data_IF_199893076056
#
_entry.id   IF_199893076056
#
_cell.length_a   1.000
_cell.length_b   1.000
_cell.length_c   1.000
_cell.angle_alpha   90.00
_cell.angle_beta   90.00
_cell.angle_gamma   90.00
#
_symmetry.space_group_name_H-M   'P 1'
#
loop_
_entity.id
_entity.type
_entity.pdbx_description
1 polymer ?
#
# COMPACT_ATOMS: atom_id res chain seq x y z
N UNK A 1 -17.22 -23.52 -18.61
CA UNK A 1 -16.38 -23.26 -17.48
C UNK A 1 -16.15 -24.17 -16.79
N UNK A 2 -14.95 -24.07 -15.76
CA UNK A 2 -14.59 -25.28 -14.64
C UNK A 2 -14.89 -24.02 -13.33
N UNK A 3 -14.64 -24.62 -12.52
CA UNK A 3 -14.72 -23.71 -11.08
C UNK A 3 -13.35 -23.55 -10.98
N UNK A 4 -12.19 -23.98 -11.62
CA UNK A 4 -10.96 -23.37 -11.54
C UNK A 4 -11.06 -22.14 -12.26
N UNK A 5 -11.11 -22.29 -13.54
CA UNK A 5 -11.47 -21.29 -14.19
C UNK A 5 -12.18 -19.85 -13.32
N UNK A 6 -12.97 -20.03 -13.17
CA UNK A 6 -13.68 -18.85 -12.11
C UNK A 6 -13.11 -18.45 -11.04
N UNK A 7 -12.18 -19.23 -10.32
CA UNK A 7 -11.58 -18.81 -9.33
C UNK A 7 -10.18 -18.15 -10.02
N UNK A 8 -9.76 -18.11 -11.28
CA UNK A 8 -8.21 -17.71 -11.71
C UNK A 8 -8.91 -16.39 -12.08
N UNK A 9 -10.13 -16.23 -12.63
CA UNK A 9 -11.30 -14.90 -13.09
C UNK A 9 -11.37 -14.13 -11.92
N UNK A 10 -12.03 -14.48 -10.97
CA UNK A 10 -12.18 -13.73 -10.00
C UNK A 10 -10.83 -13.28 -8.87
N UNK A 11 -9.73 -14.08 -9.28
CA UNK A 11 -8.65 -13.53 -8.58
C UNK A 11 -7.97 -12.50 -9.61
N UNK A 12 -7.89 -12.44 -10.96
CA UNK A 12 -7.51 -11.35 -11.89
C UNK A 12 -8.16 -10.03 -11.64
N UNK A 13 -9.53 -10.54 -11.28
CA UNK A 13 -10.31 -8.99 -11.19
C UNK A 13 -9.69 -8.57 -9.82
N UNK A 14 -9.74 -9.17 -8.92
CA UNK A 14 -8.94 -8.87 -7.29
C UNK A 14 -7.42 -8.32 -7.90
N UNK A 15 -6.63 -8.66 -8.57
CA UNK A 15 -5.41 -8.17 -8.75
C UNK A 15 -5.40 -6.51 -9.71
N UNK A 16 -6.45 -6.77 -10.48
CA UNK A 16 -6.89 -5.15 -10.91
C UNK A 16 -7.04 -4.45 -10.44
N UNK A 17 -7.61 -4.36 -9.19
CA UNK A 17 -8.53 -3.83 -7.96
C UNK A 17 -6.80 -3.49 -7.04
N UNK A 18 -6.31 -4.44 -6.61
CA UNK A 18 -5.15 -4.21 -6.12
C UNK A 18 -4.10 -3.17 -7.16
N UNK A 19 -3.99 -3.53 -7.96
CA UNK A 19 -3.03 -2.32 -9.03
C UNK A 19 -3.25 -0.92 -8.69
N UNK A 20 -5.12 -1.27 -9.07
CA UNK A 20 -5.61 0.43 -9.30
C UNK A 20 -5.02 1.29 -7.95
N UNK A 21 -5.56 0.22 -7.21
CA UNK A 21 -5.12 0.85 -5.37
C UNK A 21 -3.63 1.35 -5.07
N UNK A 22 -2.72 0.70 -5.49
CA UNK A 22 -1.18 1.09 -5.49
C UNK A 22 -0.83 2.16 -6.46
N UNK A 23 -0.87 2.05 -7.15
CA UNK A 23 -1.44 3.11 -8.49
C UNK A 23 -1.64 4.40 -8.05
N UNK A 24 -3.12 4.56 -7.01
CA UNK A 24 -3.62 5.80 -6.95
C UNK A 24 -2.61 6.24 -5.35
N UNK A 25 -2.62 4.91 -4.59
CA UNK A 25 -1.43 5.58 -3.34
C UNK A 25 -0.31 6.00 -3.43
N UNK A 26 0.44 5.88 -4.39
CA UNK A 26 1.41 6.15 -5.20
C UNK A 26 1.65 7.99 -6.03
N UNK A 27 0.82 8.09 -6.24
CA UNK A 27 0.13 9.46 -7.39
C UNK A 27 0.00 10.09 -5.46
N UNK A 28 -0.81 10.04 -4.82
CA UNK A 28 -0.91 10.77 -3.48
C UNK A 28 0.13 11.00 -3.09
N UNK A 29 0.94 9.93 -2.87
CA UNK A 29 1.90 9.87 -1.53
C UNK A 29 3.41 11.08 -2.38
N UNK A 30 3.43 10.95 -3.99
CA UNK A 30 3.96 11.61 -4.52
C UNK A 30 3.53 13.34 -4.66
N UNK A 31 2.32 13.94 -4.75
CA UNK A 31 1.95 15.05 -4.36
C UNK A 31 2.14 15.15 -2.83
N UNK A 32 1.46 14.51 -1.38
CA UNK A 32 2.16 15.00 -0.54
C UNK A 32 3.82 14.87 -0.41
N UNK A 33 4.79 14.22 -0.87
CA UNK A 33 6.05 14.65 -0.85
C UNK A 33 6.22 16.23 -1.31
N UNK A 34 5.49 16.46 -2.64
CA UNK A 34 5.72 17.74 -3.40
C UNK A 34 5.09 18.95 -2.36
N UNK A 35 3.98 18.66 -1.27
CA UNK A 35 3.45 19.81 -0.77
C UNK A 35 4.38 19.73 0.17
N UNK A 36 4.80 18.40 1.21
CA UNK A 36 6.01 18.46 2.18
C UNK A 36 7.23 19.25 2.05
N UNK A 37 7.45 19.01 0.42
CA UNK A 37 8.82 19.92 0.60
C UNK A 37 8.35 21.46 0.42
N UNK A 38 7.87 21.81 -0.36
CA UNK A 38 7.30 23.54 -0.33
C UNK A 38 7.43 24.24 0.78
N UNK A 39 7.00 23.31 1.61
CA UNK A 39 6.41 23.90 3.28
C UNK A 39 7.67 23.86 4.28
N UNK A 40 8.99 23.12 3.29
CA UNK A 40 10.03 22.68 4.84
C UNK A 40 10.07 21.23 5.31
N UNK A 41 8.94 20.81 5.26
CA UNK A 41 8.34 19.19 5.59
C UNK A 41 9.31 18.45 5.62
N UNK A 42 9.74 18.01 6.39
CA UNK A 42 10.29 16.22 6.41
C UNK A 42 9.49 15.00 5.81
N UNK A 43 10.04 14.31 4.79
CA UNK A 43 9.44 13.62 3.67
C UNK A 43 8.73 12.49 4.46
N UNK A 44 10.08 11.92 5.09
CA UNK A 44 10.32 11.06 6.15
C UNK A 44 9.92 10.97 7.26
N UNK A 45 8.95 10.06 7.98
CA UNK A 45 8.20 10.10 9.41
C UNK A 45 8.13 8.52 9.95
N UNK A 46 8.84 8.30 10.27
CA UNK A 46 9.39 6.53 11.04
C UNK A 46 8.04 6.34 11.62
N UNK A 47 7.91 7.60 12.66
CA UNK A 47 6.78 7.32 13.57
C UNK A 47 5.84 7.34 13.16
N UNK A 48 5.10 8.16 12.08
CA UNK A 48 4.11 8.05 11.81
C UNK A 48 3.62 7.38 10.69
N UNK A 49 4.45 6.43 10.04
CA UNK A 49 4.65 5.30 9.38
C UNK A 49 3.99 3.87 10.28
N UNK A 50 4.98 3.98 11.35
CA UNK A 50 4.82 2.58 12.40
C UNK A 50 3.32 3.13 13.26
N UNK A 51 2.86 4.04 13.26
CA UNK A 51 1.26 4.06 13.90
C UNK A 51 0.31 3.52 13.00
N UNK A 52 0.48 4.15 12.03
CA UNK A 52 -0.38 3.50 10.68
C UNK A 52 -0.07 2.31 9.98
N UNK A 53 0.98 1.73 10.99
CA UNK A 53 0.77 0.12 10.14
C UNK A 53 0.09 -0.43 11.30
N UNK A 54 0.73 0.21 12.63
CA UNK A 54 -0.47 -0.09 13.75
C UNK A 54 -1.75 -0.31 13.89
N UNK A 55 -2.35 0.92 13.28
CA UNK A 55 -3.97 1.41 13.53
C UNK A 55 -4.52 0.58 12.12
N UNK A 56 -4.14 0.01 10.72
CA UNK A 56 -4.47 -0.77 9.81
C UNK A 56 -4.43 -2.19 10.36
N UNK A 57 -3.50 -2.85 11.17
CA UNK A 57 -3.31 -4.15 11.60
C UNK A 57 -4.23 -4.17 13.08
N UNK A 58 -4.97 -3.40 13.42
CA UNK A 58 -6.18 -3.03 14.22
C UNK A 58 -6.99 -3.40 13.44
N UNK A 59 -7.48 -3.00 12.50
CA UNK A 59 -8.63 -2.66 11.68
C UNK A 59 -8.86 -3.93 10.82
N UNK A 60 -8.12 -4.89 10.94
CA UNK A 60 -7.99 -6.31 10.01
C UNK A 60 -9.28 -7.20 10.67
N UNK A 61 -10.40 -7.26 9.70
CA UNK A 61 -11.66 -7.78 10.05
C UNK A 61 -11.63 -9.75 9.04
N UNK A 62 -10.54 -9.52 8.10
CA UNK A 62 -10.14 -10.46 7.22
C UNK A 62 -9.49 -11.60 7.92
N UNK A 63 -8.85 -12.94 6.86
CA UNK A 63 -8.27 -13.87 7.07
C UNK A 63 -6.95 -13.70 7.23
N UNK A 64 -6.30 -12.19 7.24
CA UNK A 64 -4.80 -12.15 7.35
C UNK A 64 -4.58 -12.15 8.25
N UNK A 65 -3.24 -13.04 8.60
CA UNK A 65 -3.19 -12.71 9.43
C UNK A 65 -1.93 -11.44 10.07
N UNK A 66 -1.91 -11.22 11.66
CA UNK A 66 -1.07 -9.78 12.14
C UNK A 66 0.00 -9.80 11.16
N UNK A 67 0.89 -11.11 11.61
CA UNK A 67 2.34 -10.73 10.49
C UNK A 67 2.11 -10.56 8.80
N UNK A 68 0.86 -11.14 8.58
CA UNK A 68 0.98 -10.99 6.86
C UNK A 68 0.73 -9.68 6.64
N UNK A 69 -0.20 -9.03 7.32
CA UNK A 69 -0.50 -7.68 7.23
C UNK A 69 0.33 -6.61 7.15
N UNK A 70 1.17 -6.86 8.41
CA UNK A 70 2.24 -5.96 8.98
C UNK A 70 3.65 -6.36 7.50
N UNK A 71 3.91 -7.39 7.04
CA UNK A 71 4.39 -7.89 5.73
C UNK A 71 3.94 -7.00 4.70
N UNK A 72 2.90 -6.55 4.22
CA UNK A 72 2.35 -6.43 3.08
C UNK A 72 2.20 -4.85 3.40
N UNK A 73 2.18 -4.46 4.68
CA UNK A 73 2.37 -2.99 4.76
C UNK A 73 4.11 -2.23 4.89
N UNK A 74 4.50 -3.18 5.37
CA UNK A 74 5.84 -2.54 5.01
C UNK A 74 6.84 -2.60 3.94
N UNK A 75 6.16 -3.80 3.14
CA UNK A 75 6.29 -3.86 1.48
C UNK A 75 6.11 -3.04 0.50
N UNK A 76 5.07 -2.40 0.72
CA UNK A 76 4.04 -1.53 -0.05
C UNK A 76 4.57 -0.10 0.15
N UNK A 77 4.92 0.28 1.17
CA UNK A 77 5.65 1.24 1.84
C UNK A 77 7.01 1.64 1.61
N UNK A 78 7.84 0.46 1.34
CA UNK A 78 9.07 0.47 1.06
C UNK A 78 9.31 0.26 -0.90
N UNK A 79 8.23 -0.48 -1.25
CA UNK A 79 8.12 0.43 -2.78
C UNK A 79 7.56 1.35 -3.51
N UNK A 80 6.49 1.75 -2.44
CA UNK A 80 6.21 3.48 -2.87
C UNK A 80 7.19 4.25 -2.38
N UNK A 81 8.26 4.35 -1.82
CA UNK A 81 9.67 4.93 -1.67
C UNK A 81 10.37 4.87 -3.22
N UNK A 82 10.95 3.61 -3.41
CA UNK A 82 12.23 3.10 -4.38
C UNK A 82 10.98 3.83 -5.95
N UNK A 83 9.38 3.51 -6.09
CA UNK A 83 9.34 4.33 -7.09
C UNK A 83 9.22 5.85 -7.19
N UNK A 84 9.06 6.21 -5.83
CA UNK A 84 9.26 8.13 -5.92
C UNK A 84 10.57 8.26 -6.40
N UNK A 85 11.56 7.50 -5.91
CA UNK A 85 12.97 7.61 -5.58
C UNK A 85 13.59 7.41 -7.29
N UNK A 86 13.05 6.21 -8.33
CA UNK A 86 13.13 6.28 -9.77
C UNK A 86 12.92 6.74 -10.60
N UNK A 87 11.87 7.96 -10.26
CA UNK A 87 11.49 8.84 -11.27
C UNK A 87 11.95 10.28 -11.13
#
# INVERSE_FOLDING_TARGET
MSELDRFREEITEIDRLIFAAINRRLALVAELRRYKVEHGLAFLDPGREEAMVAERVAENGGPLSEEGLRTIHAELLALVKRELDAG
#
